data_IF_313577178635
#
_entry.id   IF_313577178635
#
_cell.length_a   1.000
_cell.length_b   1.000
_cell.length_c   1.000
_cell.angle_alpha   90.00
_cell.angle_beta   90.00
_cell.angle_gamma   90.00
#
_symmetry.space_group_name_H-M   'P 1'
#
loop_
_entity.id
_entity.type
_entity.pdbx_description
1 polymer ?
#
# COMPACT_ATOMS: atom_id res chain seq x y z
N UNK A 1 -3.85 2.00 11.24
CA UNK A 1 -3.98 3.81 10.92
C UNK A 1 -2.90 4.77 10.33
N UNK A 2 -2.31 5.19 11.39
CA UNK A 2 -1.37 6.22 10.87
C UNK A 2 0.11 5.06 10.21
N UNK A 3 0.51 4.08 10.00
CA UNK A 3 1.45 3.14 9.78
C UNK A 3 0.78 3.04 8.07
N UNK A 4 -0.28 2.83 8.05
CA UNK A 4 -0.88 2.28 6.92
C UNK A 4 -1.10 3.74 5.98
N UNK A 5 -1.53 4.57 6.59
CA UNK A 5 -1.60 6.08 5.66
C UNK A 5 0.50 6.41 5.41
N UNK A 6 1.55 6.12 6.14
CA UNK A 6 2.42 6.57 5.56
C UNK A 6 3.21 5.36 4.42
N UNK A 7 2.23 4.36 4.98
CA UNK A 7 3.00 3.11 3.59
C UNK A 7 2.00 3.59 2.61
N UNK A 8 1.21 3.92 2.40
CA UNK A 8 0.23 4.31 1.04
C UNK A 8 1.01 5.32 0.29
N UNK A 9 1.19 6.55 1.35
CA UNK A 9 2.18 7.46 1.08
C UNK A 9 3.27 7.70 0.34
N UNK A 10 4.48 6.75 1.31
CA UNK A 10 5.24 5.85 0.45
C UNK A 10 5.43 5.20 -0.74
N UNK A 11 4.45 4.09 -1.10
CA UNK A 11 4.13 3.83 -2.48
C UNK A 11 3.04 4.58 -3.64
N UNK A 12 2.82 5.33 -3.01
CA UNK A 12 2.72 6.71 -3.86
C UNK A 12 3.31 7.36 -4.42
N UNK A 13 4.46 7.83 -3.63
CA UNK A 13 5.74 7.98 -4.12
C UNK A 13 6.83 7.53 -5.36
N UNK A 14 6.68 5.92 -5.04
CA UNK A 14 7.44 5.02 -5.58
C UNK A 14 6.75 4.53 -6.82
N UNK A 15 5.38 4.99 -7.09
CA UNK A 15 4.46 5.11 -8.38
C UNK A 15 4.98 6.25 -9.07
N UNK A 16 4.79 6.88 -8.46
CA UNK A 16 5.77 8.17 -9.41
C UNK A 16 6.94 8.30 -9.98
N UNK A 17 7.66 7.96 -9.17
CA UNK A 17 9.13 7.94 -9.15
C UNK A 17 9.16 6.74 -10.63
N UNK A 18 8.81 5.46 -10.41
CA UNK A 18 8.17 4.61 -11.48
C UNK A 18 7.63 5.05 -12.83
N UNK A 19 6.59 6.11 -12.66
CA UNK A 19 6.24 6.52 -14.18
C UNK A 19 6.81 7.16 -14.68
N UNK A 20 7.90 8.59 -13.67
CA UNK A 20 8.60 8.98 -14.41
C UNK A 20 9.77 8.71 -15.15
N UNK A 21 10.17 7.04 -14.28
CA UNK A 21 11.17 6.44 -14.98
C UNK A 21 10.66 5.66 -16.40
N UNK A 22 8.98 5.47 -16.41
CA UNK A 22 8.57 4.69 -17.93
C UNK A 22 8.67 5.86 -18.81
N UNK A 23 8.30 7.06 -18.74
CA UNK A 23 8.06 8.01 -19.56
C UNK A 23 10.00 8.65 -20.22
N UNK A 24 10.92 9.06 -19.34
CA UNK A 24 12.56 9.35 -19.29
C UNK A 24 13.05 8.32 -19.87
N UNK A 25 12.92 7.03 -19.57
CA UNK A 25 13.77 5.34 -19.66
C UNK A 25 15.07 5.99 -19.49
N UNK A 26 15.27 6.15 -18.08
CA UNK A 26 16.75 6.40 -17.47
C UNK A 26 16.75 5.11 -16.30
N UNK A 27 17.51 4.85 -16.34
CA UNK A 27 18.19 3.33 -15.27
C UNK A 27 18.05 4.23 -13.86
N UNK A 28 16.97 3.73 -12.99
CA UNK A 28 16.76 4.25 -11.84
C UNK A 28 17.58 3.45 -10.57
N UNK A 29 19.19 3.65 -9.99
CA UNK A 29 19.83 2.85 -9.39
C UNK A 29 20.20 1.64 -9.59
N UNK A 30 20.36 1.51 -11.22
CA UNK A 30 20.73 0.85 -11.96
C UNK A 30 20.21 -0.14 -12.78
N UNK A 31 18.86 -0.26 -12.04
CA UNK A 31 17.40 -1.58 -12.90
C UNK A 31 17.08 -1.04 -13.63
N UNK A 32 16.87 -2.04 -14.55
CA UNK A 32 15.82 -1.68 -15.96
C UNK A 32 14.25 -1.09 -15.15
N UNK A 33 13.51 -0.17 -16.30
CA UNK A 33 12.24 0.13 -15.91
C UNK A 33 11.64 -0.79 -15.33
N UNK A 34 11.09 -2.02 -16.08
CA UNK A 34 10.57 -3.25 -15.77
C UNK A 34 10.55 -3.85 -14.18
N UNK A 35 11.93 -3.76 -13.77
CA UNK A 35 12.46 -4.58 -12.68
C UNK A 35 11.43 -3.33 -11.66
N UNK A 36 12.25 -2.07 -11.46
CA UNK A 36 11.37 -1.22 -10.60
C UNK A 36 9.84 -1.39 -10.59
N UNK A 37 9.48 -1.38 -11.70
CA UNK A 37 8.04 -1.76 -11.61
C UNK A 37 7.44 -2.58 -10.71
N UNK A 38 8.25 -3.88 -10.90
CA UNK A 38 7.38 -4.70 -10.02
C UNK A 38 7.97 -4.81 -8.97
N UNK A 39 8.97 -3.98 -8.26
CA UNK A 39 9.21 -4.01 -6.82
C UNK A 39 8.16 -2.62 -6.48
N UNK A 40 7.95 -1.65 -7.45
CA UNK A 40 6.58 -0.91 -6.65
C UNK A 40 5.32 -1.37 -6.71
N UNK A 41 5.00 -2.39 -7.94
CA UNK A 41 3.79 -3.10 -7.48
C UNK A 41 4.11 -3.85 -6.15
N UNK A 42 4.78 -4.42 -5.93
CA UNK A 42 4.78 -5.83 -4.73
C UNK A 42 4.91 -4.48 -3.88
N UNK A 43 5.10 -3.54 -3.20
CA UNK A 43 5.30 -3.16 -2.07
C UNK A 43 3.84 -2.43 -1.90
N UNK A 44 3.16 -1.94 -3.26
CA UNK A 44 1.67 -1.10 -3.17
C UNK A 44 0.95 -2.87 -2.86
N UNK A 45 0.72 -3.84 -3.23
CA UNK A 45 0.24 -4.85 -2.86
C UNK A 45 0.17 -5.05 -1.55
N UNK A 46 1.27 -5.11 -0.92
CA UNK A 46 1.34 -5.84 0.29
C UNK A 46 1.03 -4.61 1.12
N UNK A 47 1.30 -3.21 0.96
CA UNK A 47 0.34 -1.80 1.62
C UNK A 47 -1.19 -2.35 1.40
N UNK A 48 -2.06 -2.46 0.36
CA UNK A 48 -3.10 -3.03 0.23
C UNK A 48 -3.50 -3.74 1.17
N UNK A 49 -3.05 -4.92 1.01
CA UNK A 49 -3.10 -5.97 1.58
C UNK A 49 -3.27 -5.71 3.38
N UNK A 50 -2.49 -4.65 3.87
CA UNK A 50 -2.47 -4.40 5.21
C UNK A 50 -3.55 -3.63 5.56
N UNK A 51 -3.88 -2.65 4.36
CA UNK A 51 -4.82 -1.80 4.98
C UNK A 51 -6.34 -2.69 5.06
N UNK A 52 -6.48 -3.45 3.92
CA UNK A 52 -7.95 -4.63 4.05
C UNK A 52 -7.73 -5.41 5.14
N UNK A 53 -6.80 -6.21 5.82
CA UNK A 53 -6.62 -6.56 7.04
C UNK A 53 -7.16 -5.60 8.11
N UNK A 54 -6.53 -4.49 8.21
CA UNK A 54 -6.88 -3.05 8.83
C UNK A 54 -8.25 -3.32 8.91
N UNK A 55 -8.78 -2.74 8.13
CA UNK A 55 -10.63 -2.64 7.85
C UNK A 55 -11.34 -3.83 8.16
N UNK A 56 -10.91 -5.02 7.86
CA UNK A 56 -11.42 -6.76 8.27
C UNK A 56 -11.20 -7.05 10.10
N UNK A 57 -10.30 -6.49 10.56
CA UNK A 57 -9.98 -6.56 12.08
C UNK A 57 -11.19 -5.37 13.04
N UNK A 58 -10.92 -4.04 12.46
CA UNK A 58 -11.91 -2.81 13.35
C UNK A 58 -13.46 -3.25 12.74
N UNK A 59 -13.47 -3.84 11.46
CA UNK A 59 -15.03 -4.25 11.24
C UNK A 59 -15.77 -5.45 12.56
N UNK A 60 -14.60 -6.34 12.54
CA UNK A 60 -14.67 -7.64 13.27
C UNK A 60 -15.37 -7.13 14.96
N UNK A 61 -13.91 -5.93 15.49
CA UNK A 61 -14.47 -5.55 16.42
C UNK A 61 -15.59 -4.55 16.94
N UNK A 62 -16.13 -3.58 16.06
CA UNK A 62 -17.09 -2.83 15.97
C UNK A 62 -18.49 -4.06 16.00
N UNK A 63 -18.26 -5.50 15.32
CA UNK A 63 -19.58 -6.16 15.58
C UNK A 63 -19.64 -6.46 16.45
N UNK A 64 -18.70 -7.03 17.46
CA UNK A 64 -18.58 -7.43 19.47
C UNK A 64 -18.99 -6.32 19.43
N UNK A 65 -18.66 -4.99 19.87
CA UNK A 65 -19.32 -3.96 20.47
C UNK A 65 -20.37 -3.69 20.07
N UNK A 66 -21.39 -3.96 18.94
CA UNK A 66 -22.67 -3.93 18.50
C UNK A 66 -23.28 -5.01 19.70
N UNK A 67 -22.84 -6.05 19.38
CA UNK A 67 -23.56 -7.24 20.13
C UNK A 67 -23.67 -7.37 21.43
N UNK A 68 -22.31 -6.79 21.97
CA UNK A 68 -22.39 -6.75 23.84
C UNK A 68 -22.57 -5.51 24.28
N UNK A 69 -23.08 -4.07 23.87
CA UNK A 69 -23.60 -3.07 24.30
C UNK A 69 -25.35 -3.22 23.75
N UNK A 70 -25.59 -4.05 23.04
CA UNK A 70 -27.00 -4.61 22.87
C UNK A 70 -28.03 -5.65 24.23
N UNK A 71 -27.20 -6.30 24.75
CA UNK A 71 -26.88 -6.79 26.13
C UNK A 71 -27.24 -5.74 27.12
#
# INVERSE_FOLDING_TARGET
>A
MISCYLLTGISMLLYILTGIQGYFQFPVFGFSHPAFALITATIYLLTETLIVFFFVGSGADIKQYMTEGMA
#
